data_IF_993172918218
#
_entry.id   IF_993172918218
#
_cell.length_a   1.000
_cell.length_b   1.000
_cell.length_c   1.000
_cell.angle_alpha   90.00
_cell.angle_beta   90.00
_cell.angle_gamma   90.00
#
_symmetry.space_group_name_H-M   'P 1'
#
loop_
_entity.id
_entity.type
_entity.pdbx_description
1 polymer ?
#
# COMPACT_ATOMS: atom_id res chain seq x y z
N UNK A 1 21.34 39.52 29.15
CA UNK A 1 20.33 37.83 28.54
C UNK A 1 20.47 37.95 27.49
N UNK A 2 21.39 36.86 26.52
CA UNK A 2 21.27 37.54 24.78
C UNK A 2 20.59 35.87 24.92
N UNK A 3 19.37 36.48 23.94
CA UNK A 3 18.76 35.57 22.98
C UNK A 3 18.84 35.17 22.06
N UNK A 4 19.88 33.99 21.99
CA UNK A 4 20.39 33.11 21.05
C UNK A 4 20.20 31.67 21.13
N UNK A 5 19.01 31.28 21.42
CA UNK A 5 18.43 30.23 20.87
C UNK A 5 18.28 29.84 19.47
N UNK A 6 19.06 29.73 18.46
CA UNK A 6 18.83 29.00 17.24
C UNK A 6 18.39 27.78 17.29
N UNK A 7 16.77 27.78 17.08
CA UNK A 7 15.80 27.09 16.57
C UNK A 7 17.17 26.14 15.82
N UNK A 8 17.39 25.04 16.33
CA UNK A 8 18.04 23.91 14.63
C UNK A 8 16.55 23.86 13.99
N UNK A 9 16.99 24.51 12.75
CA UNK A 9 15.88 24.08 11.82
C UNK A 9 15.85 22.97 11.45
N UNK A 10 14.46 22.53 11.96
CA UNK A 10 14.34 20.95 11.55
C UNK A 10 14.33 20.23 9.88
N UNK A 11 15.28 19.69 9.41
CA UNK A 11 15.60 19.77 7.77
C UNK A 11 14.54 18.08 7.91
N UNK A 12 13.94 17.79 7.41
CA UNK A 12 13.07 16.48 6.37
C UNK A 12 13.95 16.40 5.28
N UNK A 13 14.71 16.92 4.93
CA UNK A 13 15.82 15.94 3.54
C UNK A 13 16.49 14.52 4.09
N UNK A 14 16.64 14.04 3.50
CA UNK A 14 18.25 12.55 3.66
C UNK A 14 18.08 12.01 2.32
N UNK A 15 19.55 10.93 2.45
CA UNK A 15 19.34 10.66 1.06
C UNK A 15 18.35 8.90 1.20
N UNK A 16 18.04 8.99 -0.08
CA UNK A 16 17.46 7.54 -0.20
C UNK A 16 17.86 6.25 0.31
N UNK A 17 19.27 5.91 0.53
CA UNK A 17 19.74 5.23 0.88
C UNK A 17 19.33 5.48 3.08
N UNK A 18 19.29 6.65 3.12
CA UNK A 18 19.20 6.58 4.92
C UNK A 18 17.97 6.67 5.41
N UNK A 19 16.92 7.33 3.93
CA UNK A 19 15.56 7.01 3.97
C UNK A 19 15.05 5.67 4.72
N UNK A 20 14.81 5.04 3.34
CA UNK A 20 15.13 3.68 3.32
C UNK A 20 15.73 2.83 5.05
N UNK A 21 16.53 2.85 4.96
CA UNK A 21 17.23 2.10 6.10
C UNK A 21 17.17 2.80 7.43
N UNK A 22 16.33 3.66 7.63
CA UNK A 22 15.57 4.55 8.70
C UNK A 22 14.30 3.86 8.85
N UNK A 23 13.27 3.68 7.87
CA UNK A 23 11.76 3.89 7.86
C UNK A 23 11.36 2.76 7.15
N UNK A 24 12.11 2.00 6.52
CA UNK A 24 11.76 0.81 5.84
C UNK A 24 11.93 -0.53 6.63
N UNK A 25 11.20 -1.44 7.21
CA UNK A 25 11.89 -2.33 8.15
C UNK A 25 11.44 -4.19 7.43
N UNK A 26 11.61 -4.96 7.80
CA UNK A 26 11.16 -6.12 7.67
C UNK A 26 9.58 -6.27 8.37
N UNK A 27 8.77 -6.77 7.88
CA UNK A 27 7.40 -7.51 7.90
C UNK A 27 6.50 -5.83 7.93
N UNK A 28 7.55 -4.54 7.66
CA UNK A 28 6.53 -3.50 7.30
C UNK A 28 5.42 -3.92 6.08
N UNK A 29 4.20 -3.06 6.70
CA UNK A 29 2.70 -2.53 5.68
C UNK A 29 3.53 -1.63 4.97
N UNK A 30 3.68 -1.73 3.52
CA UNK A 30 4.06 -0.44 2.90
C UNK A 30 2.92 0.26 1.76
N UNK A 31 2.17 1.57 1.75
CA UNK A 31 1.78 1.76 1.16
C UNK A 31 2.41 2.43 0.08
N UNK A 32 2.15 2.20 -1.18
CA UNK A 32 2.46 2.52 -2.80
C UNK A 32 1.90 3.54 -3.17
N UNK A 33 2.06 4.69 -3.46
CA UNK A 33 1.92 5.61 -4.66
C UNK A 33 2.23 5.31 -6.08
N UNK A 34 1.31 5.20 -6.51
CA UNK A 34 1.72 4.17 -7.96
C UNK A 34 0.53 5.21 -9.14
N UNK A 35 0.46 4.70 -10.32
CA UNK A 35 -0.01 5.20 -11.65
C UNK A 35 0.67 5.76 -12.35
N UNK A 36 1.42 5.11 -13.73
CA UNK A 36 2.03 5.71 -14.61
C UNK A 36 3.45 6.44 -14.27
N UNK A 37 2.83 7.50 -14.01
CA UNK A 37 4.70 8.78 -13.77
C UNK A 37 4.35 8.80 -12.59
N UNK A 38 3.84 8.02 -11.17
CA UNK A 38 3.94 8.25 -10.07
C UNK A 38 4.81 6.91 -8.88
N UNK A 39 5.33 6.24 -10.11
CA UNK A 39 5.79 5.00 -10.03
C UNK A 39 6.66 5.83 -8.59
N UNK A 40 7.42 4.81 -7.49
CA UNK A 40 8.79 5.43 -6.73
C UNK A 40 9.77 3.96 -6.70
N UNK A 41 10.16 3.94 -8.31
CA UNK A 41 11.14 3.36 -8.40
C UNK A 41 12.25 2.78 -7.98
N UNK A 42 13.22 4.39 -7.68
CA UNK A 42 14.10 4.65 -7.04
C UNK A 42 14.31 3.94 -5.58
N UNK A 43 13.16 3.90 -4.58
CA UNK A 43 13.11 3.86 -3.73
C UNK A 43 12.74 1.97 -3.32
N UNK A 44 12.72 1.67 -4.71
CA UNK A 44 11.99 0.01 -4.65
C UNK A 44 13.41 -0.07 -4.98
N UNK A 45 14.73 0.01 -6.20
CA UNK A 45 15.21 -0.30 -6.32
C UNK A 45 16.28 -0.37 -4.55
N UNK A 46 15.84 1.09 -3.86
CA UNK A 46 16.97 1.17 -2.71
C UNK A 46 16.44 0.04 -1.58
N UNK A 47 15.18 -0.18 -1.67
CA UNK A 47 14.18 -1.49 -0.56
C UNK A 47 15.10 -3.00 -1.07
N UNK A 48 14.90 -3.19 -2.44
CA UNK A 48 15.74 -4.77 -3.39
C UNK A 48 17.13 -4.75 -2.39
N UNK A 49 17.73 -3.58 -2.71
CA UNK A 49 19.29 -3.25 -2.50
C UNK A 49 19.67 -3.72 -0.81
N UNK A 50 18.57 -3.25 -0.03
CA UNK A 50 19.16 -3.37 1.39
C UNK A 50 18.56 -4.95 1.97
N UNK A 51 18.05 -5.67 0.72
CA UNK A 51 17.42 -7.11 0.64
C UNK A 51 16.58 -7.10 2.16
N UNK A 52 15.44 -5.64 2.33
CA UNK A 52 14.32 -5.93 3.18
C UNK A 52 13.32 -6.92 2.89
N UNK A 53 12.87 -8.06 3.96
CA UNK A 53 12.28 -8.80 3.67
C UNK A 53 11.08 -9.01 4.23
N UNK A 54 10.03 -9.78 3.54
CA UNK A 54 8.46 -10.19 4.23
C UNK A 54 7.42 -8.90 4.52
N UNK A 55 7.72 -8.00 3.59
CA UNK A 55 6.50 -7.05 3.06
C UNK A 55 5.61 -7.32 2.55
N UNK A 56 4.67 -6.53 3.12
CA UNK A 56 3.22 -6.09 2.77
C UNK A 56 2.62 -5.27 2.21
N UNK A 57 2.68 -5.09 0.92
CA UNK A 57 2.48 -4.27 0.03
C UNK A 57 1.05 -3.74 -0.56
N UNK A 58 0.80 -2.88 -0.23
CA UNK A 58 -0.70 -2.50 0.02
C UNK A 58 -0.51 -0.73 -1.07
N UNK A 59 -1.40 -1.30 -2.20
CA UNK A 59 -1.62 -0.93 -3.26
C UNK A 59 -2.89 -0.94 -4.44
N UNK A 60 -3.15 0.12 -4.92
CA UNK A 60 -4.77 -0.02 -5.50
C UNK A 60 -4.57 -0.46 -6.69
N UNK A 61 -3.62 -0.35 -7.49
CA UNK A 61 -3.43 -1.44 -8.59
C UNK A 61 -1.83 -1.90 -9.10
N UNK A 62 -1.60 -2.90 -8.75
CA UNK A 62 -0.31 -4.06 -8.72
C UNK A 62 0.21 -3.76 -9.96
N UNK A 63 1.48 -3.04 -10.01
CA UNK A 63 1.84 -3.13 -12.16
C UNK A 63 3.69 -3.37 -11.60
N UNK A 64 4.57 -2.26 -12.59
CA UNK A 64 5.81 -2.99 -12.39
C UNK A 64 6.86 -2.62 -10.92
N UNK A 65 5.89 -2.12 -10.19
CA UNK A 65 6.66 -1.69 -8.82
C UNK A 65 7.07 -2.82 -7.73
N UNK A 66 5.70 -3.50 -7.88
CA UNK A 66 5.78 -4.39 -7.17
C UNK A 66 6.33 -5.83 -8.31
N UNK A 67 6.43 -6.09 -9.45
CA UNK A 67 7.03 -7.03 -10.09
C UNK A 67 8.66 -6.52 -9.48
N UNK A 68 9.17 -5.80 -9.40
CA UNK A 68 10.28 -5.15 -8.96
C UNK A 68 10.70 -6.15 -7.54
N UNK A 69 9.57 -5.18 -6.60
CA UNK A 69 9.83 -6.00 -4.99
C UNK A 69 9.76 -7.60 -4.69
N UNK A 70 8.83 -8.17 -5.85
CA UNK A 70 8.75 -9.55 -5.82
C UNK A 70 10.10 -10.36 -6.68
N UNK A 71 10.75 -9.72 -7.29
CA UNK A 71 12.14 -9.91 -8.00
C UNK A 71 13.20 -10.12 -7.41
N UNK A 72 13.07 -8.61 -6.37
CA UNK A 72 13.91 -9.12 -5.07
C UNK A 72 13.68 -9.97 -3.52
N UNK A 73 12.48 -10.48 -3.90
CA UNK A 73 12.28 -11.17 -3.01
C UNK A 73 11.59 -10.82 -1.90
N UNK A 74 10.94 -9.87 -1.59
CA UNK A 74 10.92 -8.93 -0.78
C UNK A 74 9.53 -8.37 -0.17
N UNK A 75 8.79 -9.07 -0.91
CA UNK A 75 7.05 -9.41 -0.52
C UNK A 75 6.81 -10.49 0.03
N UNK A 76 5.99 -10.69 0.88
CA UNK A 76 5.08 -12.09 1.18
C UNK A 76 3.59 -11.64 1.20
N UNK A 77 2.98 -10.46 1.42
CA UNK A 77 1.87 -10.19 1.33
C UNK A 77 1.61 -9.14 -0.07
N UNK A 78 0.08 -9.04 -0.70
CA UNK A 78 -0.02 -8.25 -1.24
C UNK A 78 -1.66 -7.93 -0.98
N UNK A 79 -1.92 -6.48 -1.20
CA UNK A 79 -3.17 -6.28 -0.63
C UNK A 79 -3.87 -4.74 -1.69
N UNK A 80 -4.72 -5.41 -2.92
CA UNK A 80 -4.38 -4.63 -4.03
C UNK A 80 -5.99 -4.68 -4.71
N UNK A 81 -6.77 -4.12 -5.79
CA UNK A 81 -7.57 -4.16 -6.55
C UNK A 81 -7.54 -4.72 -7.82
N UNK A 82 -6.32 -4.85 -8.59
CA UNK A 82 -6.33 -5.36 -9.70
C UNK A 82 -4.38 -5.31 -9.50
N UNK A 83 -4.36 -6.35 -10.74
CA UNK A 83 -2.84 -6.27 -11.28
C UNK A 83 -2.88 -6.35 -12.50
N UNK A 84 -2.24 -5.26 -12.96
CA UNK A 84 -2.03 -5.06 -14.73
C UNK A 84 -0.76 -5.18 -15.18
N UNK A 85 -0.62 -5.22 -16.50
CA UNK A 85 0.04 -6.09 -17.35
C UNK A 85 0.12 -4.74 -18.40
N UNK A 86 1.24 -3.81 -18.20
CA UNK A 86 1.41 -2.94 -19.39
C UNK A 86 2.38 -3.76 -20.25
N UNK A 87 2.31 -4.54 -21.46
CA UNK A 87 2.65 -4.80 -22.40
C UNK A 87 2.54 -6.13 -22.38
N UNK A 88 2.05 -6.19 -23.74
CA UNK A 88 1.59 -7.91 -23.96
C UNK A 88 2.46 -9.07 -23.49
N UNK A 89 1.61 -9.85 -23.81
CA UNK A 89 1.83 -11.54 -23.24
C UNK A 89 2.84 -12.00 -22.90
N UNK A 90 3.72 -11.74 -23.78
CA UNK A 90 5.11 -12.23 -23.92
C UNK A 90 6.21 -12.39 -22.84
N UNK A 91 6.06 -11.70 -21.53
CA UNK A 91 6.64 -12.26 -20.65
C UNK A 91 6.48 -12.27 -19.04
N UNK A 92 5.98 -13.82 -18.50
CA UNK A 92 6.03 -13.91 -17.92
C UNK A 92 6.10 -13.17 -16.24
N UNK A 93 5.60 -12.09 -16.14
CA UNK A 93 6.52 -11.02 -14.75
C UNK A 93 6.69 -12.49 -13.47
N UNK A 94 6.94 -12.18 -11.95
CA UNK A 94 7.03 -12.29 -11.20
C UNK A 94 5.47 -12.29 -9.97
N UNK A 95 4.97 -11.28 -11.10
CA UNK A 95 3.19 -11.52 -9.93
C UNK A 95 2.61 -12.52 -10.53
N UNK A 96 2.77 -12.67 -12.07
CA UNK A 96 2.11 -13.88 -12.66
C UNK A 96 2.81 -15.05 -11.78
N UNK A 97 3.79 -15.27 -11.59
CA UNK A 97 4.39 -16.01 -11.00
C UNK A 97 3.96 -16.56 -9.47
N UNK A 98 4.23 -15.36 -9.25
CA UNK A 98 3.88 -15.58 -7.85
C UNK A 98 2.36 -15.64 -7.44
N UNK A 99 1.63 -15.50 -7.91
CA UNK A 99 -0.13 -15.87 -7.99
C UNK A 99 -0.10 -17.11 -8.26
N UNK A 100 0.53 -17.82 -9.60
CA UNK A 100 0.46 -19.28 -9.86
C UNK A 100 1.18 -20.20 -9.42
N UNK A 101 2.12 -19.85 -8.48
CA UNK A 101 2.83 -20.94 -7.61
C UNK A 101 2.60 -20.60 -6.00
N UNK A 102 1.55 -19.71 -5.91
CA UNK A 102 1.44 -19.59 -4.39
C UNK A 102 2.77 -19.14 -3.53
N UNK A 103 3.44 -18.00 -4.42
CA UNK A 103 4.68 -17.59 -3.59
C UNK A 103 4.69 -16.39 -2.36
N UNK A 104 3.05 -16.09 -2.67
CA UNK A 104 2.41 -14.94 -1.90
C UNK A 104 1.26 -15.06 -1.32
N UNK A 105 0.40 -14.16 -0.12
CA UNK A 105 -0.26 -14.31 -0.12
C UNK A 105 -1.07 -12.96 -0.64
N UNK A 106 -2.32 -13.46 -1.28
CA UNK A 106 -2.88 -11.86 -1.78
C UNK A 106 -4.05 -11.96 -0.87
N UNK A 107 -4.69 -10.52 -1.35
CA UNK A 107 -6.00 -10.22 -0.44
C UNK A 107 -6.80 -9.15 -1.43
N UNK A 108 -7.53 -9.46 -2.96
CA UNK A 108 -8.74 -8.54 -3.32
C UNK A 108 -9.20 -7.93 -2.91
N UNK A 109 -9.65 -6.47 -3.50
CA UNK A 109 -10.11 -5.17 -3.12
C UNK A 109 -11.08 -4.74 -4.25
N UNK A 110 -12.00 -3.84 -4.96
CA UNK A 110 -11.97 -3.07 -5.34
C UNK A 110 -11.16 -1.88 -5.33
N UNK A 111 -10.84 -1.14 -6.42
CA UNK A 111 -10.13 0.44 -6.20
C UNK A 111 -10.63 1.64 -5.34
N UNK A 112 -12.59 1.22 -5.20
CA UNK A 112 -13.12 1.68 -4.24
C UNK A 112 -13.25 1.54 -2.66
N UNK A 113 -13.07 0.09 -2.50
CA UNK A 113 -12.67 -0.21 -1.33
C UNK A 113 -11.50 -0.09 -0.63
N UNK A 114 -10.00 -0.11 -1.90
CA UNK A 114 -8.99 0.34 -1.48
C UNK A 114 -8.76 2.04 -0.69
N UNK A 115 -9.74 2.71 -1.78
CA UNK A 115 -9.28 4.27 -1.48
C UNK A 115 -10.50 4.43 -0.40
N UNK A 116 -11.76 3.74 0.34
CA UNK A 116 -12.15 3.95 1.50
C UNK A 116 -11.20 3.04 2.34
N UNK A 117 -10.54 2.37 2.55
CA UNK A 117 -9.62 1.95 3.45
C UNK A 117 -8.45 2.79 4.18
N UNK A 118 -8.13 3.19 2.69
CA UNK A 118 -7.20 4.37 3.10
C UNK A 118 -7.71 5.41 4.02
N UNK A 119 -8.69 6.14 3.76
CA UNK A 119 -9.15 7.16 3.70
C UNK A 119 -9.75 7.05 5.49
N UNK A 120 -10.36 5.70 5.70
CA UNK A 120 -10.54 4.96 6.97
C UNK A 120 -9.19 5.29 7.89
N UNK A 121 -8.03 4.64 7.82
CA UNK A 121 -7.00 4.63 8.20
C UNK A 121 -6.45 5.84 8.69
N UNK A 122 -6.47 6.91 7.56
CA UNK A 122 -5.89 8.45 7.46
C UNK A 122 -7.13 9.28 8.90
N UNK A 123 -8.16 8.84 8.92
CA UNK A 123 -9.21 9.52 9.69
C UNK A 123 -9.42 8.86 11.15
N UNK A 124 -8.23 7.84 11.72
CA UNK A 124 -8.19 6.80 12.52
C UNK A 124 -9.72 5.94 12.82
N UNK A 125 -10.44 5.75 11.60
CA UNK A 125 -11.78 4.95 12.14
C UNK A 125 -10.85 3.40 12.14
N UNK A 126 -11.55 2.25 12.98
CA UNK A 126 -11.34 1.25 12.81
C UNK A 126 -11.73 0.58 11.80
N UNK A 127 -13.05 0.85 11.08
CA UNK A 127 -13.48 0.28 9.90
C UNK A 127 -14.32 0.91 9.22
N UNK A 128 -14.98 1.07 7.81
CA UNK A 128 -15.32 1.76 6.66
C UNK A 128 -16.86 0.59 5.93
N UNK A 129 -17.92 1.37 6.40
CA UNK A 129 -19.23 1.11 4.94
C UNK A 129 -18.50 1.12 3.95
N UNK A 130 -19.08 0.25 2.73
CA UNK A 130 -18.77 -0.04 1.68
C UNK A 130 -20.40 -0.75 0.69
N UNK A 131 -20.23 -0.67 0.01
CA UNK A 131 -20.93 -1.28 -1.50
C UNK A 131 -21.10 -2.71 -1.04
N UNK A 132 -22.77 -2.87 -0.66
CA UNK A 132 -23.05 -4.17 -0.46
C UNK A 132 -23.26 -5.19 -1.56
N UNK A 133 -23.03 -4.77 -2.82
CA UNK A 133 -22.75 -5.47 -3.80
C UNK A 133 -21.55 -6.36 -4.09
N UNK A 134 -20.30 -6.13 -3.10
CA UNK A 134 -19.29 -6.85 -2.84
C UNK A 134 -20.00 -7.70 -2.29
N UNK A 135 -20.68 -8.16 -1.72
CA UNK A 135 -21.39 -9.67 -0.67
C UNK A 135 -21.74 -10.81 -2.33
N UNK A 136 -21.79 -10.60 -3.16
CA UNK A 136 -22.30 -11.27 -4.45
C UNK A 136 -21.35 -11.31 -5.34
N UNK A 137 -20.09 -11.07 -4.83
CA UNK A 137 -19.18 -11.37 -5.69
C UNK A 137 -18.33 -11.82 -5.28
N UNK A 138 -16.67 -13.28 -5.86
CA UNK A 138 -15.70 -13.65 -5.22
C UNK A 138 -14.81 -13.00 -4.61
N UNK A 139 -14.82 -11.09 -4.63
CA UNK A 139 -13.86 -10.69 -3.85
C UNK A 139 -14.12 -10.62 -2.78
N UNK A 140 -15.77 -10.82 -2.05
CA UNK A 140 -15.55 -11.39 -0.84
C UNK A 140 -15.21 -12.05 0.12
N UNK A 141 -15.13 -13.66 -0.29
CA UNK A 141 -14.53 -14.75 0.10
C UNK A 141 -13.35 -15.33 -0.91
N UNK A 142 -12.74 -14.81 -1.91
CA UNK A 142 -11.94 -15.15 -2.41
C UNK A 142 -10.53 -14.69 -2.41
N UNK A 143 -9.39 -14.54 -2.36
CA UNK A 143 -8.02 -14.61 -2.22
C UNK A 143 -7.92 -13.74 -0.93
N UNK A 144 -7.85 -13.95 0.31
CA UNK A 144 -7.22 -13.12 1.45
C UNK A 144 -6.51 -14.28 2.12
N UNK A 145 -5.93 -13.67 2.59
CA UNK A 145 -5.18 -13.94 4.00
C UNK A 145 -5.71 -14.13 5.35
N UNK A 146 -7.08 -12.91 5.41
CA UNK A 146 -7.67 -12.11 6.57
C UNK A 146 -8.63 -13.14 6.61
N UNK A 147 -8.99 -13.63 5.69
CA UNK A 147 -10.68 -14.94 5.85
C UNK A 147 -11.54 -13.80 6.41
N UNK A 148 -12.10 -14.84 7.38
CA UNK A 148 -13.40 -13.87 7.97
C UNK A 148 -13.13 -12.18 8.48
N UNK A 149 -11.83 -12.29 8.84
CA UNK A 149 -11.38 -10.52 9.06
C UNK A 149 -11.49 -9.39 7.89
N UNK A 150 -11.47 -10.33 6.28
CA UNK A 150 -10.90 -9.03 5.21
C UNK A 150 -12.69 -8.35 5.00
N UNK A 151 -13.83 -9.17 5.25
CA UNK A 151 -15.26 -8.10 5.06
C UNK A 151 -16.22 -8.88 6.04
N UNK A 152 -16.81 -7.81 6.99
CA UNK A 152 -17.75 -8.04 7.78
C UNK A 152 -19.61 -7.77 6.94
N UNK A 153 -20.21 -8.09 7.75
CA UNK A 153 -21.66 -7.78 7.89
C UNK A 153 -21.91 -6.90 9.10
N UNK A 154 -22.65 -6.14 9.44
CA UNK A 154 -22.80 -5.39 10.52
C UNK A 154 -24.25 -5.31 10.41
N UNK A 155 -25.27 -4.90 11.36
CA UNK A 155 -26.24 -4.23 11.67
C UNK A 155 -26.32 -2.32 12.05
N UNK A 156 -26.83 -1.27 10.49
CA UNK A 156 -26.73 -0.27 11.24
C UNK A 156 -26.95 -0.11 12.14
N UNK A 157 -26.59 0.72 12.63
CA UNK A 157 -27.77 0.98 14.20
C UNK A 157 -28.87 2.26 13.52
N UNK A 158 -28.38 3.03 13.04
CA UNK A 158 -29.31 3.84 12.14
C UNK A 158 -30.42 3.24 11.50
N UNK A 159 -30.47 2.07 10.99
CA UNK A 159 -31.69 1.97 10.16
C UNK A 159 -32.00 0.34 10.18
N UNK A 160 -31.16 -0.42 11.04
CA UNK A 160 -31.19 -1.71 11.44
C UNK A 160 -31.03 -2.44 10.17
N UNK A 161 -30.50 -1.61 9.38
CA UNK A 161 -30.26 -2.64 7.90
C UNK A 161 -28.86 -3.02 8.23
N UNK A 162 -28.74 -4.66 7.15
CA UNK A 162 -27.24 -5.33 7.08
C UNK A 162 -26.15 -3.90 6.17
N UNK A 163 -25.19 -3.64 6.60
CA UNK A 163 -24.66 -3.19 6.04
C UNK A 163 -22.76 -3.48 5.83
N UNK A 164 -22.14 -3.69 4.95
CA UNK A 164 -21.05 -4.16 4.37
C UNK A 164 -19.67 -3.39 5.21
N UNK A 165 -18.62 -3.95 5.95
CA UNK A 165 -18.13 -3.55 6.46
C UNK A 165 -16.59 -3.75 5.86
N UNK A 166 -15.32 -3.24 5.89
CA UNK A 166 -14.41 -3.17 5.61
C UNK A 166 -13.28 -3.03 7.00
N UNK A 167 -11.96 -3.37 7.14
CA UNK A 167 -11.11 -2.87 8.56
C UNK A 167 -10.20 -1.53 7.46
N UNK A 168 -9.85 -0.66 8.24
CA UNK A 168 -9.11 0.45 7.87
C UNK A 168 -7.65 -0.21 7.35
N UNK A 169 -7.04 0.16 6.51
CA UNK A 169 -5.29 0.16 6.38
C UNK A 169 -4.72 1.26 6.85
N UNK A 170 -3.69 0.42 7.69
CA UNK A 170 -2.98 1.96 8.17
C UNK A 170 -1.64 1.01 8.13
N UNK A 171 -1.33 1.93 6.99
CA UNK A 171 0.31 1.37 7.02
C UNK A 171 1.78 1.60 7.82
N UNK A 172 2.79 1.00 7.82
CA UNK A 172 3.47 1.59 8.55
C UNK A 172 4.06 2.85 7.94
N UNK A 173 4.80 2.38 6.76
CA UNK A 173 5.47 3.37 5.66
C UNK A 173 4.59 3.78 4.36
N UNK A 174 3.95 5.07 4.05
CA UNK A 174 3.62 5.77 3.07
C UNK A 174 4.84 6.18 1.91
N UNK A 175 4.51 5.68 1.30
CA UNK A 175 5.86 5.98 -0.43
C UNK A 175 5.31 6.60 -0.95
N UNK A 176 5.54 7.69 -1.46
CA UNK A 176 5.16 8.61 -2.61
C UNK A 176 6.17 9.54 -3.16
N UNK A 177 5.81 9.75 -4.75
CA UNK A 177 6.61 9.98 -5.63
C UNK A 177 6.06 10.97 -5.83
N UNK A 178 6.60 12.10 -5.70
CA UNK A 178 5.67 13.93 -5.93
C UNK A 178 7.43 14.51 -7.06
N UNK A 179 6.70 15.55 -7.83
CA UNK A 179 7.89 15.93 -9.20
C UNK A 179 8.98 17.08 -7.95
N UNK A 180 8.25 17.65 -6.69
CA UNK A 180 9.21 18.37 -6.39
C UNK A 180 8.87 18.42 -4.98
N UNK A 181 9.61 18.55 -3.99
CA UNK A 181 9.55 18.33 -2.43
C UNK A 181 10.54 20.02 -1.73
N UNK A 182 10.20 20.27 -0.77
CA UNK A 182 11.23 20.97 -0.06
C UNK A 182 11.90 21.05 1.21
N UNK A 183 12.94 21.20 1.60
CA UNK A 183 13.18 20.91 3.04
C UNK A 183 12.49 20.42 4.20
N UNK A 184 11.48 21.14 4.03
CA UNK A 184 10.50 20.78 5.18
C UNK A 184 9.18 19.41 4.63
N UNK A 185 9.39 19.57 3.79
CA UNK A 185 8.48 18.09 3.37
C UNK A 185 6.86 18.61 2.77
N UNK A 186 7.14 19.70 2.18
CA UNK A 186 5.89 20.01 1.55
C UNK A 186 6.53 19.30 0.06
N UNK A 187 5.34 18.95 -0.11
CA UNK A 187 5.55 17.96 -1.83
C UNK A 187 4.30 18.68 -2.57
N UNK A 188 4.67 18.55 -3.90
CA UNK A 188 4.43 19.04 -5.11
C UNK A 188 3.73 18.25 -6.14
N UNK A 189 2.36 17.50 -6.64
CA UNK A 189 1.98 16.68 -8.02
C UNK A 189 1.93 18.10 -9.19
N UNK A 190 2.05 17.55 -10.13
CA UNK A 190 1.29 18.98 -11.10
C UNK A 190 0.95 17.16 -12.34
#
# INVERSE_FOLDING_TARGET
MSENEKQEEYIKTMSLKEAVSEFVHDEDMLALCNFLHANPYATIHEIVRQEIKDLTVAVASAIEEVDLLLSGGCVSKIITSYYHRAGGRRYKRELDRALFDDMVEIEDYTNFTMCAMFMAGALGYEFIPVMDSAKTTDIFDVRTFRKEDKMKVIESPFSGKETLVVPALNPDVAIVHVQRADKYGNAQFW
#
